data_IF_034320417666
#
_entry.id   IF_034320417666
#
_cell.length_a   1.000
_cell.length_b   1.000
_cell.length_c   1.000
_cell.angle_alpha   90.00
_cell.angle_beta   90.00
_cell.angle_gamma   90.00
#
_symmetry.space_group_name_H-M   'P 1'
#
loop_
_entity.id
_entity.type
_entity.pdbx_description
1 polymer ?
#
# COMPACT_ATOMS: atom_id res chain seq x y z
N UNK A 1 -7.77 -10.79 11.10
CA UNK A 1 -7.19 -10.90 9.85
C UNK A 1 -7.16 -9.86 9.55
N UNK A 2 -5.84 -9.11 8.50
CA UNK A 2 -5.51 -8.08 8.25
C UNK A 2 -4.93 -8.32 6.65
N UNK A 3 -5.07 -7.48 5.66
CA UNK A 3 -5.31 -7.00 4.34
C UNK A 3 -4.19 -5.72 4.18
N UNK A 4 -3.37 -5.18 2.95
CA UNK A 4 -2.69 -4.30 3.00
C UNK A 4 -2.23 -3.80 1.43
N UNK A 5 -1.07 -2.71 0.93
CA UNK A 5 -0.83 -2.13 -0.07
C UNK A 5 1.38 -2.37 1.10
N UNK A 6 1.91 -2.60 0.02
CA UNK A 6 2.88 -1.94 -0.02
C UNK A 6 3.69 -1.09 -0.95
N UNK A 7 3.91 0.08 -0.87
CA UNK A 7 5.02 0.99 -1.56
C UNK A 7 6.48 0.32 -1.80
N UNK A 8 7.49 0.25 -2.42
CA UNK A 8 8.00 -0.51 -2.84
C UNK A 8 9.30 0.41 -4.36
N UNK A 9 10.69 0.39 -3.73
CA UNK A 9 11.44 0.95 -5.12
C UNK A 9 11.23 -0.38 -5.86
N UNK A 10 11.58 0.28 -7.81
CA UNK A 10 11.87 -0.84 -8.44
C UNK A 10 13.09 -1.59 -8.67
N UNK A 11 13.04 -2.59 -8.76
CA UNK A 11 14.39 -4.03 -8.71
C UNK A 11 14.19 -4.50 -9.96
N UNK A 12 15.07 -4.88 -10.83
CA UNK A 12 15.01 -6.04 -11.94
C UNK A 12 14.01 -7.44 -11.61
N UNK A 13 14.07 -7.61 -10.08
CA UNK A 13 13.45 -8.75 -9.40
C UNK A 13 12.26 -8.50 -9.26
N UNK A 14 10.86 -8.81 -9.59
CA UNK A 14 9.77 -8.49 -9.43
C UNK A 14 9.46 -8.26 -7.79
N UNK A 15 8.39 -7.45 -7.56
CA UNK A 15 8.37 -7.58 -6.56
C UNK A 15 8.83 -7.33 -4.76
N UNK A 16 9.95 -7.44 -5.62
CA UNK A 16 11.64 -7.97 -4.62
C UNK A 16 12.61 -6.02 -4.10
N UNK A 17 11.65 -5.23 -4.47
CA UNK A 17 12.62 -4.12 -4.07
C UNK A 17 12.58 -3.88 -2.66
N UNK A 18 13.25 -2.55 -2.05
CA UNK A 18 13.47 -2.04 -0.76
C UNK A 18 11.81 -1.47 -0.66
N UNK A 19 11.58 -1.82 0.61
CA UNK A 19 9.96 -1.49 1.37
C UNK A 19 10.17 0.45 1.48
N UNK A 20 9.38 1.42 0.75
CA UNK A 20 9.50 2.66 1.27
C UNK A 20 7.83 2.42 2.13
N UNK A 21 6.64 2.31 2.14
CA UNK A 21 5.78 2.83 2.96
C UNK A 21 4.82 1.15 3.16
N UNK A 22 4.21 0.46 3.86
CA UNK A 22 3.66 -0.68 4.00
C UNK A 22 2.69 -0.15 4.94
N UNK A 23 0.98 0.32 4.24
CA UNK A 23 -0.16 0.25 5.30
C UNK A 23 -1.42 -1.23 5.60
N UNK A 24 -1.55 -1.49 6.31
CA UNK A 24 -2.51 -2.21 6.56
C UNK A 24 -3.74 -1.78 7.09
N UNK A 25 -5.17 -3.04 6.64
CA UNK A 25 -6.29 -2.71 7.34
C UNK A 25 -7.20 -4.33 7.74
N UNK A 26 -8.20 -4.03 9.24
CA UNK A 26 -8.35 -5.20 9.48
C UNK A 26 -9.60 -5.92 8.15
N UNK A 27 -9.78 -7.06 8.17
CA UNK A 27 -10.68 -7.86 7.62
C UNK A 27 -11.58 -8.22 8.60
N UNK A 28 -12.98 -8.33 8.62
CA UNK A 28 -14.01 -8.37 9.04
C UNK A 28 -14.83 -10.23 8.43
N UNK A 29 -15.51 -10.57 9.55
CA UNK A 29 -15.97 -11.61 8.89
C UNK A 29 -17.37 -11.31 7.81
N UNK A 30 -18.07 -9.99 7.48
CA UNK A 30 -18.55 -9.73 7.21
C UNK A 30 -18.02 -9.03 5.72
N UNK A 31 -16.85 -8.87 5.37
CA UNK A 31 -15.97 -7.98 4.83
C UNK A 31 -16.39 -9.19 3.25
N UNK A 32 -16.58 -8.32 1.68
CA UNK A 32 -16.72 -9.05 0.54
C UNK A 32 -15.58 -8.76 -0.18
N UNK A 33 -15.01 -9.62 -1.12
CA UNK A 33 -14.17 -9.21 -1.88
C UNK A 33 -14.22 -7.78 -2.64
N UNK A 34 -15.47 -7.02 -3.13
CA UNK A 34 -15.65 -6.00 -3.33
C UNK A 34 -15.37 -4.47 -2.23
N UNK A 35 -15.76 -4.97 -1.11
CA UNK A 35 -14.97 -4.16 0.61
C UNK A 35 -13.93 -4.37 0.59
N UNK A 36 -12.97 -5.35 0.40
CA UNK A 36 -11.68 -5.55 0.87
C UNK A 36 -10.66 -4.48 -0.65
N UNK A 37 -11.63 -5.00 -1.61
CA UNK A 37 -11.29 -4.22 -2.75
C UNK A 37 -10.82 -2.81 -2.94
N UNK A 38 -11.65 -2.23 -2.35
CA UNK A 38 -12.50 -0.87 -2.26
C UNK A 38 -11.13 -0.17 -1.15
N UNK A 39 -11.10 -1.24 0.51
CA UNK A 39 -10.40 -0.55 1.31
C UNK A 39 -8.81 -0.96 0.73
N UNK A 40 -8.01 -1.37 -0.01
CA UNK A 40 -7.25 -1.68 -0.43
C UNK A 40 -6.87 -0.57 -1.39
N UNK A 41 -7.69 -0.23 -2.14
CA UNK A 41 -7.32 1.10 -3.19
C UNK A 41 -7.34 2.15 -2.15
N UNK A 42 -7.85 2.38 -1.06
CA UNK A 42 -8.11 3.70 -0.44
C UNK A 42 -6.64 3.70 0.42
N UNK A 43 -6.30 2.52 0.44
CA UNK A 43 -5.12 2.44 2.07
C UNK A 43 -3.89 2.65 0.50
N UNK A 44 -3.88 2.39 -0.69
CA UNK A 44 -2.92 2.61 -1.87
C UNK A 44 -2.91 3.85 -2.05
N UNK A 45 -3.74 4.86 -2.00
CA UNK A 45 -3.91 5.84 -2.69
C UNK A 45 -3.53 6.53 -1.35
N UNK A 46 -3.64 6.68 -0.49
CA UNK A 46 -2.77 7.76 1.32
C UNK A 46 -1.63 6.62 0.80
N UNK A 47 -1.09 5.67 0.90
CA UNK A 47 0.65 5.41 0.83
C UNK A 47 1.38 5.97 -0.11
N UNK A 48 0.59 6.14 -1.71
CA UNK A 48 1.34 6.73 -3.01
C UNK A 48 1.51 8.28 -3.06
N UNK A 49 0.38 9.05 -2.03
CA UNK A 49 0.59 10.66 -1.89
C UNK A 49 2.22 10.76 -0.33
N UNK A 50 1.61 9.93 0.84
CA UNK A 50 2.63 9.70 1.33
C UNK A 50 4.09 9.40 0.57
N UNK A 51 4.32 8.62 -0.32
CA UNK A 51 5.74 8.26 -1.00
C UNK A 51 5.86 9.18 -1.64
N UNK A 52 5.14 10.05 -2.41
CA UNK A 52 5.44 11.14 -3.44
C UNK A 52 5.89 11.99 -2.46
N UNK A 53 5.05 12.75 -1.47
CA UNK A 53 5.41 13.37 -0.44
C UNK A 53 6.98 13.57 0.20
N UNK A 54 7.60 11.86 0.93
CA UNK A 54 8.57 12.01 1.43
C UNK A 54 9.61 12.23 0.43
N UNK A 55 9.51 11.69 -0.78
CA UNK A 55 10.85 11.88 -2.09
C UNK A 55 10.68 13.19 -2.36
N UNK A 56 9.54 13.83 -2.65
CA UNK A 56 9.56 15.29 -3.12
C UNK A 56 10.60 16.09 -2.06
N UNK A 57 10.35 16.28 -1.31
CA UNK A 57 10.90 16.90 -0.17
C UNK A 57 12.01 16.31 0.35
N UNK A 58 12.49 15.51 0.15
CA UNK A 58 14.01 14.71 0.48
C UNK A 58 14.98 15.63 -0.74
N UNK A 59 15.00 16.14 -1.58
CA UNK A 59 15.56 17.04 -2.78
C UNK A 59 15.54 18.83 -2.61
#
# INVERSE_FOLDING_TARGET
METGCTIHFVTEEVDAGPILIQKKCAVSGSDTVESLKTKGQQLEGVAFIEAIEMIANQY
#
